data_IF_756019145106
#
_entry.id   IF_756019145106
#
_cell.length_a   1.000
_cell.length_b   1.000
_cell.length_c   1.000
_cell.angle_alpha   90.00
_cell.angle_beta   90.00
_cell.angle_gamma   90.00
#
_symmetry.space_group_name_H-M   'P 1'
#
loop_
_entity.id
_entity.type
_entity.pdbx_description
1 polymer ?
#
# COMPACT_ATOMS: atom_id res chain seq x y z
N UNK A 1 30.48 28.44 10.20
CA UNK A 1 29.07 28.45 9.89
C UNK A 1 27.83 27.74 11.17
N UNK A 2 27.35 28.90 11.76
CA UNK A 2 26.50 28.49 12.76
C UNK A 2 25.17 28.02 11.89
N UNK A 3 24.15 26.55 12.54
CA UNK A 3 23.33 26.37 12.00
C UNK A 3 22.19 26.25 13.29
N UNK A 4 20.73 26.19 13.18
CA UNK A 4 20.17 25.91 13.67
C UNK A 4 19.40 24.27 13.53
N UNK A 5 18.46 24.00 15.26
CA UNK A 5 18.29 22.35 15.04
C UNK A 5 17.28 22.55 14.06
N UNK A 6 17.30 21.68 13.11
CA UNK A 6 16.18 21.35 11.92
C UNK A 6 14.91 20.96 12.46
N UNK A 7 14.23 21.48 11.72
CA UNK A 7 12.72 20.54 11.91
C UNK A 7 12.79 19.40 11.18
N UNK A 8 12.22 18.05 12.09
CA UNK A 8 12.92 17.24 11.86
C UNK A 8 11.29 16.20 11.53
N UNK A 9 10.63 15.63 10.36
CA UNK A 9 9.31 14.27 10.43
C UNK A 9 9.95 13.54 11.01
N UNK A 10 8.73 13.16 11.96
CA UNK A 10 8.70 11.86 12.69
C UNK A 10 7.80 11.11 11.99
N UNK A 11 8.00 9.67 12.93
CA UNK A 11 6.72 8.71 11.68
C UNK A 11 5.24 9.18 12.59
N UNK A 12 5.53 9.59 13.85
CA UNK A 12 4.37 9.74 14.60
C UNK A 12 3.64 11.29 13.94
N UNK A 13 3.81 11.66 12.61
CA UNK A 13 3.18 12.97 12.17
C UNK A 13 2.52 12.51 11.01
N UNK A 14 2.58 10.93 10.37
CA UNK A 14 1.88 10.31 9.24
C UNK A 14 1.27 8.79 9.83
N UNK A 15 1.44 8.32 10.87
CA UNK A 15 1.15 7.41 11.74
C UNK A 15 -0.84 7.01 11.52
N UNK A 16 -1.28 7.95 11.93
CA UNK A 16 -2.47 8.07 12.25
C UNK A 16 -3.16 8.55 10.20
N UNK A 17 -2.54 8.96 9.43
CA UNK A 17 -2.73 9.38 8.40
C UNK A 17 -2.91 7.59 7.68
N UNK A 18 -1.75 7.05 7.75
CA UNK A 18 -1.24 5.91 7.56
C UNK A 18 -2.60 4.88 8.21
N UNK A 19 -2.89 4.76 9.45
CA UNK A 19 -3.85 4.18 9.79
C UNK A 19 -5.53 4.85 8.95
N UNK A 20 -5.39 5.77 8.71
CA UNK A 20 -7.04 6.34 8.13
C UNK A 20 -7.28 5.63 6.77
N UNK A 21 -5.83 5.80 6.00
CA UNK A 21 -5.93 5.26 4.21
C UNK A 21 -5.87 3.58 4.26
N UNK A 22 -5.33 2.90 5.32
CA UNK A 22 -5.34 1.46 5.50
C UNK A 22 -7.09 0.87 6.11
N UNK A 23 -7.48 2.02 6.58
CA UNK A 23 -8.91 1.45 7.16
C UNK A 23 -9.96 2.00 6.12
N UNK A 24 -10.00 2.96 4.79
CA UNK A 24 -10.24 3.10 4.24
C UNK A 24 -10.64 1.53 3.17
N UNK A 25 -9.37 1.38 3.00
CA UNK A 25 -8.66 0.36 1.83
C UNK A 25 -9.48 -1.17 2.70
N UNK A 26 -9.19 -1.17 4.12
CA UNK A 26 -9.60 -2.22 4.83
C UNK A 26 -11.65 -2.56 4.43
N UNK A 27 -12.10 -1.35 4.90
CA UNK A 27 -13.39 -1.23 5.18
C UNK A 27 -14.11 -1.46 3.86
N UNK A 28 -13.76 -0.70 2.75
CA UNK A 28 -14.71 -0.75 1.80
C UNK A 28 -14.22 -1.73 0.26
N UNK A 29 -12.95 -2.35 0.82
CA UNK A 29 -12.61 -3.90 0.09
C UNK A 29 -12.13 -4.23 0.33
N UNK A 30 -11.08 -4.91 1.38
CA UNK A 30 -10.31 -6.16 2.06
C UNK A 30 -11.13 -6.66 2.82
N UNK A 31 -11.85 -6.17 3.53
CA UNK A 31 -12.45 -6.73 4.84
C UNK A 31 -13.96 -7.69 4.26
N UNK A 32 -14.33 -6.71 3.36
CA UNK A 32 -15.34 -6.98 2.29
C UNK A 32 -15.49 -8.57 1.72
N UNK A 33 -14.05 -8.48 0.86
CA UNK A 33 -13.80 -9.77 0.34
C UNK A 33 -13.18 -10.99 0.83
N UNK A 34 -12.52 -10.22 1.78
CA UNK A 34 -11.87 -11.56 3.00
C UNK A 34 -13.09 -12.08 3.76
N UNK A 35 -14.35 -11.90 3.90
CA UNK A 35 -15.53 -12.07 4.64
C UNK A 35 -16.12 -12.90 3.84
N UNK A 36 -16.20 -12.22 2.46
CA UNK A 36 -16.94 -13.49 1.26
C UNK A 36 -15.85 -14.62 1.70
N UNK A 37 -14.69 -14.58 1.29
CA UNK A 37 -13.63 -15.57 1.07
C UNK A 37 -13.46 -16.52 2.52
N UNK A 38 -13.60 -15.92 3.52
CA UNK A 38 -14.04 -16.78 4.91
C UNK A 38 -15.31 -17.71 5.12
N UNK A 39 -16.12 -17.28 4.49
CA UNK A 39 -17.54 -17.70 4.47
C UNK A 39 -17.89 -18.71 3.57
N UNK A 40 -17.12 -18.96 2.13
CA UNK A 40 -17.31 -19.83 1.33
C UNK A 40 -15.85 -20.96 1.29
N UNK A 41 -14.91 -20.45 1.71
CA UNK A 41 -13.46 -21.32 1.62
C UNK A 41 -13.63 -22.40 3.18
N UNK A 42 -14.02 -22.03 4.08
CA UNK A 42 -14.36 -22.41 5.53
C UNK A 42 -15.58 -23.48 5.10
N UNK A 43 -16.37 -23.50 4.41
CA UNK A 43 -17.81 -24.20 3.58
C UNK A 43 -17.02 -25.27 3.01
N UNK A 44 -16.09 -24.80 2.07
CA UNK A 44 -15.41 -25.96 1.37
C UNK A 44 -14.31 -26.69 1.86
N UNK A 45 -14.33 -26.41 3.33
CA UNK A 45 -13.12 -27.05 3.96
C UNK A 45 -13.96 -28.38 4.78
N UNK A 46 -15.25 -28.32 5.14
CA UNK A 46 -15.63 -28.57 6.17
C UNK A 46 -16.95 -30.07 6.04
N UNK A 47 -16.58 -30.76 5.20
CA UNK A 47 -17.45 -31.83 4.72
C UNK A 47 -16.87 -33.02 4.20
N UNK A 48 -16.33 -34.12 5.39
CA UNK A 48 -16.36 -35.73 4.71
C UNK A 48 -17.79 -36.71 4.87
N UNK A 49 -18.46 -36.74 3.55
CA UNK A 49 -18.98 -37.61 3.35
C UNK A 49 -18.07 -39.25 3.14
N UNK A 50 -19.31 -40.35 2.90
CA UNK A 50 -18.28 -41.73 2.54
C UNK A 50 -17.46 -41.64 1.57
N UNK A 51 -17.43 -40.62 0.72
CA UNK A 51 -16.57 -40.92 -0.72
C UNK A 51 -15.57 -39.85 -0.75
N UNK A 52 -14.32 -39.97 -0.23
CA UNK A 52 -13.35 -38.83 -0.18
C UNK A 52 -12.99 -38.17 -1.93
N UNK A 53 -13.09 -39.46 -2.77
CA UNK A 53 -12.73 -38.41 -4.18
C UNK A 53 -13.68 -37.54 -4.41
N UNK A 54 -15.10 -37.76 -4.36
CA UNK A 54 -16.27 -36.82 -4.49
C UNK A 54 -16.36 -35.64 -3.54
N UNK A 55 -16.20 -35.95 -2.78
CA UNK A 55 -15.89 -34.37 -1.50
C UNK A 55 -14.85 -33.68 -1.84
N UNK A 56 -13.25 -34.45 -2.67
CA UNK A 56 -12.42 -33.49 -2.07
C UNK A 56 -12.36 -32.82 -3.90
N UNK A 57 -13.39 -33.48 -4.57
CA UNK A 57 -13.65 -32.86 -6.33
C UNK A 57 -14.74 -31.67 -5.98
N UNK A 58 -15.87 -31.61 -5.66
CA UNK A 58 -17.14 -30.84 -4.97
C UNK A 58 -16.30 -29.85 -4.39
N UNK A 59 -15.43 -30.05 -3.64
CA UNK A 59 -15.54 -28.84 -2.91
C UNK A 59 -13.78 -28.31 -2.97
N UNK A 60 -13.79 -28.78 -4.08
CA UNK A 60 -12.37 -27.86 -4.45
C UNK A 60 -10.95 -27.95 -3.56
N UNK A 61 -10.69 -29.35 -3.03
CA UNK A 61 -9.85 -29.53 -2.33
C UNK A 61 -8.62 -30.17 -3.41
N UNK A 62 -9.37 -30.87 -4.71
CA UNK A 62 -8.34 -31.40 -6.09
C UNK A 62 -9.03 -30.60 -6.82
N UNK A 63 -8.22 -30.64 -7.88
CA UNK A 63 -8.27 -29.64 -9.07
C UNK A 63 -8.90 -30.74 -10.06
N UNK A 64 -9.25 -31.00 -11.12
CA UNK A 64 -9.67 -31.36 -12.47
C UNK A 64 -9.77 -30.56 -13.41
N UNK A 65 -8.71 -30.66 -14.23
CA UNK A 65 -9.06 -29.77 -15.76
C UNK A 65 -8.24 -31.04 -16.98
N UNK A 66 -9.13 -30.93 -18.06
CA UNK A 66 -8.74 -31.38 -19.21
C UNK A 66 -8.24 -33.34 -18.82
N UNK A 67 -8.91 -34.02 -18.09
CA UNK A 67 -8.53 -35.27 -17.46
C UNK A 67 -7.04 -35.71 -16.50
N UNK A 68 -6.83 -34.35 -16.04
CA UNK A 68 -5.42 -34.18 -15.23
C UNK A 68 -6.04 -34.24 -13.90
N UNK A 69 -6.17 -34.75 -13.08
CA UNK A 69 -6.01 -34.55 -11.39
C UNK A 69 -4.99 -33.61 -10.67
N UNK A 70 -4.88 -33.00 -9.23
CA UNK A 70 -3.60 -32.12 -8.81
C UNK A 70 -3.95 -32.25 -7.92
N UNK A 71 -3.37 -31.83 -6.57
CA UNK A 71 -3.12 -31.32 -5.23
C UNK A 71 -3.52 -32.30 -4.25
N UNK A 72 -3.55 -32.29 -2.76
CA UNK A 72 -4.35 -32.86 -2.06
C UNK A 72 -4.76 -34.26 -1.80
N UNK A 73 -3.61 -35.14 -2.38
CA UNK A 73 -4.39 -36.71 -2.83
C UNK A 73 -3.75 -37.51 -1.43
N UNK A 74 -4.65 -37.50 -0.64
CA UNK A 74 -4.67 -39.01 0.44
C UNK A 74 -4.72 -40.31 0.22
N UNK A 75 -4.01 -41.59 0.95
CA UNK A 75 -4.64 -42.74 0.87
C UNK A 75 -6.23 -43.56 -0.09
N UNK A 76 -6.71 -43.00 0.78
CA UNK A 76 -8.29 -42.90 0.68
C UNK A 76 -8.60 -42.41 -1.04
N UNK A 77 -8.22 -41.13 -1.73
CA UNK A 77 -8.57 -40.63 -2.87
C UNK A 77 -7.55 -41.36 -3.82
N UNK A 78 -6.47 -41.91 -3.34
CA UNK A 78 -5.55 -42.64 -4.43
C UNK A 78 -6.19 -43.98 -4.63
N UNK A 79 -6.65 -44.55 -3.79
CA UNK A 79 -7.51 -45.58 -4.03
C UNK A 79 -8.50 -45.20 -4.84
N UNK A 80 -9.11 -44.78 -4.96
CA UNK A 80 -10.41 -44.39 -5.66
C UNK A 80 -9.61 -44.02 -7.58
N UNK A 81 -8.91 -42.93 -6.91
CA UNK A 81 -8.50 -42.86 -8.23
C UNK A 81 -7.69 -43.72 -9.27
N UNK A 82 -6.94 -44.78 -8.60
CA UNK A 82 -6.57 -46.38 -9.05
C UNK A 82 -7.39 -46.84 -9.69
N UNK A 83 -9.04 -47.07 -9.12
CA UNK A 83 -10.13 -48.39 -9.28
C UNK A 83 -10.72 -47.71 -10.82
N UNK A 84 -10.58 -45.77 -10.82
CA UNK A 84 -10.93 -45.37 -12.13
C UNK A 84 -9.97 -45.83 -13.03
N UNK A 85 -8.83 -46.18 -13.35
CA UNK A 85 -7.88 -46.01 -14.44
C UNK A 85 -6.79 -45.08 -14.17
N UNK A 86 -6.90 -43.94 -13.45
CA UNK A 86 -6.02 -42.95 -13.35
C UNK A 86 -4.83 -43.06 -13.03
N UNK A 87 -3.90 -43.00 -14.08
CA UNK A 87 -2.39 -42.65 -13.79
C UNK A 87 -1.66 -41.89 -13.32
N UNK A 88 -0.30 -41.83 -12.27
CA UNK A 88 0.24 -41.16 -11.84
C UNK A 88 1.30 -40.30 -12.97
N UNK A 89 1.56 -39.25 -13.00
CA UNK A 89 2.72 -38.38 -14.35
C UNK A 89 3.61 -37.80 -12.95
N UNK A 90 4.68 -38.87 -12.92
CA UNK A 90 5.75 -38.17 -11.61
C UNK A 90 6.41 -37.12 -12.29
N UNK A 91 6.06 -36.42 -13.67
CA UNK A 91 6.80 -35.13 -14.19
C UNK A 91 6.44 -34.53 -13.84
N UNK A 92 4.99 -34.32 -14.11
CA UNK A 92 3.79 -33.20 -13.69
C UNK A 92 3.40 -33.14 -12.23
N UNK A 93 3.78 -34.39 -11.39
CA UNK A 93 3.49 -34.70 -9.99
C UNK A 93 1.42 -34.44 -10.31
N UNK A 94 1.08 -35.08 -10.95
CA UNK A 94 -0.12 -34.88 -11.69
C UNK A 94 -0.82 -36.53 -11.81
N UNK A 95 -2.17 -36.82 -11.65
CA UNK A 95 -2.43 -38.60 -12.16
C UNK A 95 -3.63 -37.85 -13.57
N UNK A 96 -3.52 -38.28 -14.67
CA UNK A 96 -4.00 -38.58 -15.44
C UNK A 96 -5.18 -39.57 -15.78
N UNK A 97 -6.64 -39.33 -16.65
CA UNK A 97 -7.68 -40.49 -16.27
C UNK A 97 -8.48 -39.91 -17.98
N UNK A 98 -8.77 -41.02 -18.56
CA UNK A 98 -9.73 -40.76 -19.71
C UNK A 98 -11.14 -39.75 -19.74
N UNK A 99 -11.70 -40.22 -18.09
CA UNK A 99 -12.30 -39.59 -18.20
C UNK A 99 -12.66 -39.48 -17.14
N UNK A 100 -13.89 -39.11 -16.46
CA UNK A 100 -14.62 -38.95 -15.00
C UNK A 100 -15.75 -39.96 -14.95
N UNK A 101 -15.95 -40.80 -13.93
CA UNK A 101 -17.57 -41.59 -14.20
C UNK A 101 -18.58 -40.43 -13.70
N UNK A 102 -19.49 -40.36 -14.17
CA UNK A 102 -20.67 -39.19 -13.92
C UNK A 102 -20.66 -38.60 -12.69
N UNK A 103 -20.97 -39.24 -11.24
CA UNK A 103 -20.56 -38.95 -10.16
C UNK A 103 -19.74 -38.00 -9.99
N UNK A 104 -18.34 -37.94 -10.23
CA UNK A 104 -17.29 -37.35 -10.44
C UNK A 104 -17.17 -35.96 -10.86
N UNK A 105 -17.55 -36.54 -12.14
CA UNK A 105 -17.88 -35.02 -13.40
C UNK A 105 -18.87 -34.38 -12.76
N UNK A 106 -20.26 -34.69 -12.34
CA UNK A 106 -20.91 -33.70 -11.51
C UNK A 106 -20.53 -32.94 -10.20
N UNK A 107 -19.87 -33.69 -9.39
CA UNK A 107 -18.65 -32.69 -8.28
C UNK A 107 -18.00 -31.76 -8.44
N UNK A 108 -17.16 -31.96 -9.90
CA UNK A 108 -16.48 -30.64 -10.72
C UNK A 108 -17.55 -29.78 -10.88
N UNK A 109 -18.37 -30.42 -11.97
CA UNK A 109 -18.88 -29.20 -12.15
C UNK A 109 -20.31 -28.32 -11.04
N UNK A 110 -20.25 -29.12 -10.04
CA UNK A 110 -20.77 -27.84 -8.73
C UNK A 110 -19.90 -27.44 -8.25
N UNK A 111 -18.42 -27.77 -8.20
CA UNK A 111 -17.02 -26.80 -7.25
C UNK A 111 -17.31 -25.55 -8.27
N UNK A 112 -17.21 -26.26 -9.81
CA UNK A 112 -17.21 -24.72 -10.68
C UNK A 112 -18.20 -23.97 -10.47
N UNK A 113 -19.42 -24.63 -10.70
CA UNK A 113 -20.46 -23.24 -10.25
C UNK A 113 -20.57 -22.25 -9.17
N UNK A 114 -20.00 -23.14 -7.96
CA UNK A 114 -19.70 -22.36 -6.75
C UNK A 114 -18.52 -21.66 -6.95
N UNK A 115 -17.44 -21.85 -7.34
CA UNK A 115 -16.06 -20.87 -7.88
C UNK A 115 -16.41 -19.85 -8.65
N UNK A 116 -17.41 -20.03 -9.51
CA UNK A 116 -18.16 -19.02 -10.59
C UNK A 116 -18.70 -18.25 -9.72
N UNK A 117 -19.61 -18.55 -8.91
CA UNK A 117 -20.42 -17.45 -8.27
C UNK A 117 -19.64 -16.62 -6.60
N UNK A 118 -18.36 -17.34 -6.08
CA UNK A 118 -17.53 -16.76 -5.42
C UNK A 118 -16.90 -15.58 -6.48
N UNK A 119 -16.45 -16.07 -7.13
CA UNK A 119 -15.46 -14.47 -8.26
C UNK A 119 -17.09 -14.06 -8.51
N UNK A 120 -17.84 -13.92 -9.03
CA UNK A 120 -18.66 -12.81 -8.89
C UNK A 120 -19.23 -12.10 -8.25
N UNK A 121 -19.18 -12.61 -6.80
CA UNK A 121 -19.40 -11.94 -5.61
C UNK A 121 -18.05 -11.37 -5.54
N UNK A 122 -16.71 -11.49 -5.98
CA UNK A 122 -15.50 -10.87 -5.44
C UNK A 122 -15.49 -9.98 -7.04
N UNK A 123 -16.01 -10.00 -7.57
CA UNK A 123 -15.94 -8.85 -8.78
C UNK A 123 -16.87 -7.73 -8.41
N UNK A 124 -18.38 -8.17 -7.72
CA UNK A 124 -19.31 -6.94 -7.42
C UNK A 124 -18.88 -5.83 -6.29
N UNK A 125 -17.74 -6.96 -5.19
CA UNK A 125 -17.21 -5.87 -4.47
C UNK A 125 -16.32 -4.70 -4.76
N UNK A 126 -15.64 -5.33 -5.95
CA UNK A 126 -14.53 -4.70 -6.58
C UNK A 126 -15.22 -3.00 -7.63
N UNK A 127 -16.52 -3.59 -7.84
CA UNK A 127 -17.18 -2.64 -8.59
C UNK A 127 -18.40 -1.87 -8.10
N UNK A 128 -18.75 -2.09 -7.06
CA UNK A 128 -19.51 -1.27 -5.64
C UNK A 128 -18.29 -0.38 -4.54
N UNK A 129 -17.16 -0.67 -5.44
CA UNK A 129 -15.94 0.06 -4.43
C UNK A 129 -15.86 1.63 -4.78
N UNK A 130 -16.41 2.66 -4.20
CA UNK A 130 -16.27 3.82 -4.00
C UNK A 130 -15.50 4.24 -2.66
N UNK A 131 -14.54 4.71 -3.27
CA UNK A 131 -13.52 5.28 -2.19
C UNK A 131 -13.82 6.70 -2.31
N UNK A 132 -14.68 7.53 -2.81
CA UNK A 132 -14.92 8.78 -2.47
C UNK A 132 -15.52 9.13 -1.98
N UNK A 133 -16.35 7.80 -1.67
CA UNK A 133 -17.55 8.31 -0.08
C UNK A 133 -16.25 8.14 1.02
N UNK A 134 -15.68 7.29 0.90
CA UNK A 134 -15.39 6.80 2.15
C UNK A 134 -14.23 8.00 2.57
N UNK A 135 -13.99 8.52 1.60
CA UNK A 135 -12.45 9.71 2.01
C UNK A 135 -13.33 10.80 3.11
N UNK A 136 -14.62 11.16 2.69
CA UNK A 136 -15.29 12.01 3.46
C UNK A 136 -15.41 11.31 4.92
N UNK A 137 -15.45 10.33 5.09
CA UNK A 137 -15.93 9.49 6.78
C UNK A 137 -14.55 9.71 7.62
N UNK A 138 -13.08 10.05 7.06
CA UNK A 138 -12.33 9.72 8.04
C UNK A 138 -11.45 11.49 8.21
N UNK A 139 -10.59 11.12 9.40
CA UNK A 139 -10.00 12.70 10.17
C UNK A 139 -8.96 12.75 9.15
N UNK A 140 -8.67 12.87 8.14
CA UNK A 140 -7.10 13.23 7.39
C UNK A 140 -7.07 14.76 7.21
N UNK A 141 -8.03 15.57 7.62
CA UNK A 141 -8.02 16.93 7.78
C UNK A 141 -7.47 16.96 9.60
N UNK A 142 -7.77 16.27 10.46
CA UNK A 142 -7.45 16.52 11.70
C UNK A 142 -5.89 16.14 12.27
N UNK A 143 -5.63 15.03 11.43
CA UNK A 143 -4.49 14.41 11.21
C UNK A 143 -3.26 15.28 10.60
N UNK A 144 -3.81 16.05 9.59
CA UNK A 144 -2.68 17.22 8.98
C UNK A 144 -2.78 18.18 9.35
N UNK A 145 -3.90 18.76 10.46
CA UNK A 145 -4.02 19.92 11.23
C UNK A 145 -3.19 19.86 12.40
N UNK A 146 -2.80 18.46 13.45
CA UNK A 146 -2.14 17.92 14.32
C UNK A 146 -0.42 17.83 13.89
N UNK A 147 -0.38 17.49 12.48
CA UNK A 147 1.36 17.61 12.12
C UNK A 147 1.75 18.86 11.85
N UNK A 148 0.66 20.04 11.30
CA UNK A 148 1.25 21.50 11.14
C UNK A 148 1.59 22.03 12.39
N UNK A 149 0.76 21.89 13.51
CA UNK A 149 0.87 22.65 15.13
C UNK A 149 1.81 21.58 15.32
N UNK A 150 2.27 20.60 15.70
CA UNK A 150 3.63 19.54 15.82
C UNK A 150 5.20 20.08 14.68
N UNK A 151 5.14 20.67 13.09
CA UNK A 151 5.82 21.61 12.82
C UNK A 151 6.02 22.81 12.99
N UNK A 152 4.71 23.43 13.70
CA UNK A 152 4.72 24.56 14.31
C UNK A 152 5.50 24.87 15.58
N UNK A 153 5.21 24.07 16.19
CA UNK A 153 6.04 23.72 17.46
C UNK A 153 7.83 23.20 17.54
N UNK A 154 7.83 22.67 16.50
CA UNK A 154 9.66 22.16 16.61
C UNK A 154 9.97 24.28 15.92
N UNK A 155 9.42 24.86 14.64
CA UNK A 155 9.95 25.54 13.96
C UNK A 155 9.98 27.08 15.30
N UNK A 156 9.15 27.13 16.11
CA UNK A 156 8.92 27.95 17.59
C UNK A 156 9.98 27.81 18.26
N UNK A 157 10.29 26.66 18.43
CA UNK A 157 12.03 25.97 19.55
C UNK A 157 12.74 26.73 18.54
N UNK A 158 12.66 25.73 17.36
CA UNK A 158 14.06 25.94 16.51
C UNK A 158 14.74 27.88 16.36
N UNK A 159 13.74 28.48 16.52
CA UNK A 159 13.86 30.02 15.90
C UNK A 159 14.02 31.06 17.14
N UNK A 160 13.40 30.84 18.38
CA UNK A 160 13.09 31.64 19.45
C UNK A 160 14.41 31.72 20.00
N UNK A 161 15.45 31.58 19.97
CA UNK A 161 16.84 32.01 20.03
C UNK A 161 17.35 33.27 19.39
N UNK A 162 17.29 33.23 18.46
CA UNK A 162 17.35 34.67 17.52
C UNK A 162 16.45 35.41 17.08
N UNK A 163 15.12 34.96 17.64
CA UNK A 163 13.82 36.22 17.14
C UNK A 163 12.73 35.75 17.71
N UNK A 164 11.69 36.52 18.02
CA UNK A 164 10.46 36.46 18.03
C UNK A 164 9.90 35.90 16.80
N UNK A 165 9.44 34.65 16.90
CA UNK A 165 8.37 34.40 15.14
C UNK A 165 7.11 34.47 15.35
N UNK A 166 6.62 34.81 14.30
CA UNK A 166 5.19 34.81 14.25
C UNK A 166 4.35 33.76 14.62
N UNK A 167 3.20 33.66 14.84
CA UNK A 167 2.79 32.17 14.89
C UNK A 167 1.49 32.07 13.75
N UNK A 168 1.22 31.09 12.88
CA UNK A 168 0.56 30.61 12.48
C UNK A 168 -1.16 30.74 13.19
N UNK A 169 -1.93 31.61 12.66
CA UNK A 169 -3.05 31.55 13.06
C UNK A 169 -4.14 30.15 13.21
N UNK A 170 -5.22 30.21 13.27
CA UNK A 170 -5.89 28.72 13.17
C UNK A 170 -6.75 28.72 12.18
N UNK A 171 -6.41 29.80 11.28
CA UNK A 171 -7.33 29.84 9.91
C UNK A 171 -6.52 29.45 9.00
N UNK A 172 -4.96 29.95 8.99
CA UNK A 172 -4.06 28.94 8.34
C UNK A 172 -3.57 27.79 8.51
N UNK A 173 -3.63 27.30 9.85
CA UNK A 173 -3.51 26.02 10.04
C UNK A 173 -4.51 25.18 9.47
N UNK A 174 -5.68 25.34 9.77
CA UNK A 174 -7.29 24.92 8.78
C UNK A 174 -6.99 24.93 7.39
N UNK A 175 -6.36 26.07 7.11
CA UNK A 175 -6.17 26.17 4.83
C UNK A 175 -5.19 24.87 4.76
N UNK A 176 -4.16 25.45 5.51
CA UNK A 176 -3.18 23.75 5.48
C UNK A 176 -3.53 22.56 5.62
N UNK A 177 -4.18 22.58 6.25
CA UNK A 177 -4.41 21.12 6.08
C UNK A 177 -5.99 20.36 5.30
N UNK A 178 -6.62 21.40 4.67
CA UNK A 178 -7.59 20.81 3.89
C UNK A 178 -6.96 20.98 2.72
N UNK A 179 -5.83 21.76 2.42
CA UNK A 179 -5.14 21.40 1.20
C UNK A 179 -4.39 20.32 1.04
N UNK A 180 -3.86 20.04 1.96
CA UNK A 180 -2.79 18.58 1.97
C UNK A 180 -3.81 17.57 1.97
N UNK A 181 -4.93 17.41 2.67
CA UNK A 181 -6.12 16.54 2.68
C UNK A 181 -6.24 16.12 1.37
N UNK A 182 -6.86 17.55 0.58
CA UNK A 182 -7.16 17.32 -0.68
C UNK A 182 -6.05 16.44 -1.81
N UNK A 183 -4.65 16.85 -1.37
CA UNK A 183 -3.83 16.25 -2.61
C UNK A 183 -3.76 15.12 -2.02
N UNK A 184 -3.68 14.33 -0.67
CA UNK A 184 -3.59 13.25 -0.43
C UNK A 184 -4.67 12.58 -1.10
N UNK A 185 -6.03 12.74 -1.13
CA UNK A 185 -7.36 12.40 -1.41
C UNK A 185 -7.00 11.99 -2.94
N UNK A 186 -6.76 13.02 -3.51
CA UNK A 186 -6.61 12.95 -5.06
C UNK A 186 -5.43 11.33 -5.55
N UNK A 187 -4.37 11.18 -4.47
CA UNK A 187 -3.48 10.10 -5.02
C UNK A 187 -4.51 9.00 -4.12
N UNK A 188 -4.88 9.03 -3.63
CA UNK A 188 -5.83 7.95 -2.88
C UNK A 188 -6.79 7.16 -3.81
N UNK A 189 -7.41 8.51 -4.67
CA UNK A 189 -8.34 7.99 -5.31
C UNK A 189 -7.70 7.46 -6.62
N UNK A 190 -6.98 8.35 -7.10
CA UNK A 190 -6.11 7.49 -8.52
C UNK A 190 -5.45 5.79 -8.66
N UNK A 191 -4.78 6.06 -7.02
CA UNK A 191 -4.47 4.58 -6.70
C UNK A 191 -5.60 3.86 -6.54
N UNK A 192 -6.36 3.84 -5.59
CA UNK A 192 -7.10 2.98 -5.30
C UNK A 192 -8.36 2.46 -7.14
N UNK A 193 -8.62 3.44 -8.19
CA UNK A 193 -9.35 2.84 -9.18
C UNK A 193 -8.44 2.17 -10.15
N UNK A 194 -6.90 2.44 -10.06
CA UNK A 194 -5.81 1.33 -11.04
C UNK A 194 -5.80 0.20 -10.25
N UNK A 195 -5.55 0.67 -9.07
CA UNK A 195 -5.35 -0.59 -8.18
C UNK A 195 -6.83 -1.95 -7.93
N UNK A 196 -8.00 -1.43 -8.08
CA UNK A 196 -9.13 -2.38 -8.27
C UNK A 196 -9.83 -2.58 -9.67
N UNK A 197 -9.15 -1.91 -10.55
CA UNK A 197 -9.13 -2.57 -11.86
C UNK A 197 -7.82 -3.57 -11.74
N UNK A 198 -6.86 -3.31 -11.49
CA UNK A 198 -5.48 -4.71 -11.68
C UNK A 198 -6.29 -5.83 -11.06
N UNK A 199 -6.65 -5.79 -10.17
CA UNK A 199 -7.02 -6.84 -9.11
C UNK A 199 -8.36 -7.81 -9.97
N UNK A 200 -9.10 -6.40 -10.26
CA UNK A 200 -10.22 -7.62 -11.22
C UNK A 200 -9.64 -8.12 -12.18
N UNK A 201 -8.35 -7.48 -13.04
CA UNK A 201 -8.27 -8.35 -14.01
C UNK A 201 -7.48 -9.57 -13.37
N UNK A 202 -7.11 -9.95 -12.30
CA UNK A 202 -6.08 -10.78 -12.02
C UNK A 202 -7.17 -12.05 -11.53
N UNK A 203 -8.44 -11.61 -10.90
CA UNK A 203 -9.22 -12.13 -10.57
C UNK A 203 -9.92 -13.08 -11.75
N UNK A 204 -10.06 -12.08 -12.44
CA UNK A 204 -10.56 -12.79 -13.93
C UNK A 204 -9.61 -13.67 -14.57
N UNK A 205 -8.41 -13.57 -15.08
CA UNK A 205 -7.64 -14.41 -15.50
C UNK A 205 -6.95 -15.70 -14.48
N UNK A 206 -7.05 -15.60 -12.71
CA UNK A 206 -7.36 -16.68 -12.51
C UNK A 206 -8.18 -18.01 -13.05
N UNK A 207 -9.16 -18.26 -13.88
CA UNK A 207 -10.02 -18.76 -14.45
C UNK A 207 -9.34 -19.71 -16.09
N UNK A 208 -8.63 -19.10 -16.33
CA UNK A 208 -7.54 -19.53 -17.87
C UNK A 208 -6.45 -20.41 -16.91
N UNK A 209 -6.13 -20.49 -16.06
CA UNK A 209 -5.27 -21.50 -15.62
C UNK A 209 -5.38 -22.57 -14.89
N UNK A 210 -6.65 -22.75 -14.29
CA UNK A 210 -7.35 -23.72 -13.40
C UNK A 210 -6.87 -23.50 -12.08
N UNK A 211 -6.85 -22.32 -11.77
CA UNK A 211 -6.22 -22.03 -10.59
C UNK A 211 -7.46 -21.50 -9.54
N UNK A 212 -8.25 -22.83 -8.91
CA UNK A 212 -9.57 -22.32 -8.57
C UNK A 212 -9.91 -21.77 -6.81
N UNK A 213 -8.87 -21.84 -5.81
CA UNK A 213 -9.25 -21.16 -4.64
C UNK A 213 -8.37 -20.47 -3.84
N UNK A 214 -7.06 -21.15 -3.53
CA UNK A 214 -5.79 -20.61 -2.90
C UNK A 214 -5.32 -19.66 -4.05
N UNK A 215 -5.34 -19.53 -4.60
CA UNK A 215 -4.86 -18.68 -5.33
C UNK A 215 -5.35 -17.41 -5.57
N UNK A 216 -6.64 -17.51 -5.60
CA UNK A 216 -7.43 -16.55 -5.09
C UNK A 216 -7.25 -15.86 -4.28
N UNK A 217 -7.41 -16.42 -2.84
CA UNK A 217 -7.34 -16.11 -2.10
C UNK A 217 -5.45 -15.61 -1.81
N UNK A 218 -4.54 -16.08 -2.22
CA UNK A 218 -3.19 -15.35 -2.18
C UNK A 218 -3.31 -14.04 -3.56
N UNK A 219 -3.97 -14.24 -4.06
CA UNK A 219 -4.10 -13.00 -4.98
C UNK A 219 -4.51 -11.53 -4.41
N UNK A 220 -5.43 -11.97 -3.30
CA UNK A 220 -6.29 -11.05 -2.73
C UNK A 220 -5.65 -10.41 -1.78
N UNK A 221 -5.10 -11.38 -0.96
CA UNK A 221 -3.95 -10.87 0.40
C UNK A 221 -2.86 -10.55 0.06
N UNK A 222 -2.43 -10.80 -1.19
CA UNK A 222 -0.95 -10.59 -1.25
C UNK A 222 -1.33 -8.72 -2.30
N UNK A 223 -2.45 -8.50 -2.93
CA UNK A 223 -3.12 -7.06 -2.80
C UNK A 223 -3.28 -6.14 -1.83
N UNK A 224 -4.07 -6.54 -0.98
CA UNK A 224 -3.93 -5.89 0.74
C UNK A 224 -2.06 -5.70 0.89
N UNK A 225 -1.54 -6.62 1.41
CA UNK A 225 -0.21 -6.32 1.56
C UNK A 225 0.68 -4.78 0.97
N UNK A 226 0.33 -5.51 -0.76
CA UNK A 226 0.89 -3.90 -1.53
C UNK A 226 0.13 -2.38 -1.47
N UNK A 227 -1.26 -2.64 -0.61
CA UNK A 227 -2.09 -1.92 -0.06
C UNK A 227 -1.52 -1.39 0.93
N UNK A 228 -1.38 -2.45 1.92
CA UNK A 228 -0.56 -1.40 3.36
C UNK A 228 0.58 -0.44 3.18
N UNK A 229 1.23 -1.31 1.92
CA UNK A 229 2.54 -1.00 1.53
C UNK A 229 2.50 0.93 0.87
N UNK A 230 1.34 0.98 0.43
CA UNK A 230 1.04 2.23 -0.27
C UNK A 230 0.36 3.03 0.25
N UNK A 231 -0.13 2.82 1.48
CA UNK A 231 -0.83 3.46 2.25
C UNK A 231 0.32 4.47 3.12
N UNK A 232 1.42 3.58 3.52
CA UNK A 232 2.15 3.89 4.35
C UNK A 232 3.04 5.03 3.10
N UNK A 233 3.63 4.71 2.27
CA UNK A 233 4.00 5.59 1.62
C UNK A 233 3.10 6.65 1.56
N UNK A 234 1.98 7.04 0.56
CA UNK A 234 1.28 7.77 0.71
C UNK A 234 1.28 8.71 1.90
N UNK A 235 0.59 8.41 3.48
CA UNK A 235 0.71 8.77 4.30
C UNK A 235 2.04 9.86 4.75
N UNK A 236 3.82 9.03 4.66
CA UNK A 236 4.78 9.55 4.85
C UNK A 236 4.70 10.57 3.51
N UNK A 237 5.07 10.57 2.36
CA UNK A 237 5.05 10.86 1.07
C UNK A 237 4.19 12.70 0.92
N UNK A 238 3.20 12.59 1.86
CA UNK A 238 2.04 13.60 1.46
C UNK A 238 2.75 14.58 2.70
N UNK A 239 3.10 14.07 4.22
CA UNK A 239 3.41 14.51 5.44
C UNK A 239 4.50 15.35 5.20
N UNK A 240 5.38 14.63 4.09
CA UNK A 240 6.84 14.95 4.32
C UNK A 240 7.17 16.49 3.17
N UNK A 241 6.24 16.41 2.17
CA UNK A 241 5.86 17.59 0.93
C UNK A 241 5.22 18.82 1.99
N UNK A 242 3.73 17.87 3.35
CA UNK A 242 3.55 18.93 4.07
C UNK A 242 4.66 20.04 4.82
N UNK A 243 5.45 19.37 5.80
CA UNK A 243 6.50 19.81 6.54
C UNK A 243 7.34 20.37 5.51
N UNK A 244 7.46 20.02 4.84
CA UNK A 244 8.53 20.38 3.79
C UNK A 244 8.50 22.14 3.17
N UNK A 245 7.29 22.29 2.73
CA UNK A 245 6.57 23.56 2.87
C UNK A 245 5.90 24.59 3.36
N UNK A 246 6.12 23.54 4.23
CA UNK A 246 5.46 24.92 5.76
C UNK A 246 7.05 25.20 6.39
N UNK A 247 8.05 24.34 6.36
CA UNK A 247 9.26 24.37 6.98
C UNK A 247 10.05 25.81 6.15
N UNK A 248 9.78 25.68 4.89
CA UNK A 248 10.52 26.83 3.76
C UNK A 248 9.82 28.00 3.89
N UNK A 249 8.23 28.14 3.74
CA UNK A 249 7.38 29.31 4.57
C UNK A 249 7.83 29.88 5.57
N UNK A 250 8.02 29.36 6.86
CA UNK A 250 8.70 29.72 8.03
C UNK A 250 9.95 30.01 8.10
N UNK A 251 10.97 29.05 7.75
CA UNK A 251 12.37 29.83 7.40
C UNK A 251 12.54 31.28 6.76
N UNK A 252 11.86 31.26 5.68
CA UNK A 252 11.66 32.47 4.99
C UNK A 252 11.21 33.70 5.90
N UNK A 253 9.94 33.47 6.55
CA UNK A 253 9.66 34.47 7.48
C UNK A 253 10.12 35.00 8.81
N UNK A 254 11.25 33.74 9.03
CA UNK A 254 12.51 33.62 9.68
C UNK A 254 14.09 34.63 9.45
N UNK A 255 13.72 35.02 8.07
CA UNK A 255 15.27 35.25 7.26
C UNK A 255 15.95 34.31 6.92
N UNK A 256 15.99 33.23 7.08
CA UNK A 256 16.49 32.19 6.91
C UNK A 256 15.99 31.31 5.52
N UNK A 257 17.19 32.17 4.48
CA UNK A 257 17.05 31.46 2.97
C UNK A 257 18.07 30.32 2.60
N UNK A 258 18.95 29.70 3.46
CA UNK A 258 19.62 28.47 3.03
C UNK A 258 19.58 27.40 4.24
N UNK A 259 19.90 26.23 3.44
CA UNK A 259 19.98 25.16 4.82
C UNK A 259 21.51 24.67 4.09
N UNK A 260 22.03 23.42 5.20
CA UNK A 260 22.84 22.63 4.41
C UNK A 260 22.00 21.03 4.78
N UNK A 261 22.62 20.39 3.46
CA UNK A 261 21.88 18.98 3.36
C UNK A 261 22.20 18.06 4.44
N UNK A 262 20.84 17.78 4.90
CA UNK A 262 21.51 16.16 6.36
C UNK A 262 21.26 14.97 5.30
N UNK A 263 21.97 14.42 4.26
CA UNK A 263 21.56 12.86 3.92
C UNK A 263 20.81 12.13 5.37
N UNK A 264 20.25 11.07 5.08
CA UNK A 264 20.11 9.64 6.15
C UNK A 264 21.04 8.71 6.41
N UNK A 265 22.37 9.04 5.52
CA UNK A 265 23.64 7.95 5.38
C UNK A 265 23.38 6.61 5.48
N UNK A 266 22.09 5.91 4.86
CA UNK A 266 21.71 4.50 4.84
C UNK A 266 21.76 3.48 3.37
N UNK A 267 21.66 2.91 3.56
CA UNK A 267 21.45 2.30 2.23
C UNK A 267 20.56 2.39 0.93
N UNK A 268 19.77 2.98 1.86
CA UNK A 268 18.16 3.37 0.72
C UNK A 268 18.20 4.66 0.38
N UNK A 269 19.29 5.29 1.08
CA UNK A 269 19.91 6.35 0.30
C UNK A 269 20.46 6.82 -1.19
N UNK A 270 19.40 7.79 -1.82
CA UNK A 270 19.91 7.69 -3.55
C UNK A 270 21.35 8.18 -3.33
N UNK A 271 22.63 7.60 -4.62
CA UNK A 271 22.91 8.29 -4.88
C UNK A 271 23.16 9.72 -4.86
N UNK A 272 22.57 10.23 -5.42
CA UNK A 272 22.62 12.03 -5.66
C UNK A 272 22.46 12.73 -4.36
N UNK A 273 21.42 12.22 -3.80
CA UNK A 273 21.02 13.02 -2.21
C UNK A 273 22.71 12.10 -1.17
N UNK A 274 23.33 11.42 -1.74
CA UNK A 274 24.62 11.51 -0.75
C UNK A 274 25.89 12.51 -1.58
N UNK A 275 25.83 12.79 -2.77
CA UNK A 275 26.43 13.50 -3.33
C UNK A 275 25.94 14.94 -2.96
N UNK A 276 25.17 15.73 -2.47
CA UNK A 276 24.66 16.46 -1.84
C UNK A 276 24.88 16.94 -0.28
N UNK A 277 24.98 15.90 0.53
CA UNK A 277 25.21 15.91 1.93
C UNK A 277 26.65 16.73 2.23
N UNK A 278 26.22 17.35 3.06
CA UNK A 278 27.26 18.91 3.48
C UNK A 278 27.49 19.96 3.08
N UNK A 279 26.92 19.79 1.35
CA UNK A 279 26.54 20.80 0.84
C UNK A 279 25.41 21.92 1.06
N UNK A 280 25.39 23.52 0.65
CA UNK A 280 24.69 24.24 1.31
C UNK A 280 24.00 24.66 -0.44
N UNK A 281 22.55 24.99 0.08
CA UNK A 281 21.72 25.50 -0.59
C UNK A 281 20.41 26.34 -0.68
N UNK A 282 20.10 27.19 -1.12
CA UNK A 282 19.12 27.96 -1.20
C UNK A 282 17.78 27.49 -1.27
N UNK A 283 16.56 27.66 -0.23
CA UNK A 283 15.02 27.09 0.00
C UNK A 283 14.53 27.46 -1.80
N UNK A 284 14.99 28.92 -2.37
CA UNK A 284 14.32 28.95 -3.23
C UNK A 284 14.79 28.19 -4.23
N UNK A 285 16.18 27.88 -4.66
CA UNK A 285 17.03 27.81 -5.67
C UNK A 285 17.43 26.44 -5.29
N UNK A 286 16.90 25.41 -5.38
CA UNK A 286 17.40 23.58 -4.47
C UNK A 286 17.91 23.24 -5.61
N UNK A 287 18.68 21.92 -5.32
CA UNK A 287 19.53 21.38 -6.20
C UNK A 287 18.55 20.18 -7.17
N UNK A 288 19.03 19.42 -7.67
CA UNK A 288 18.84 18.16 -8.63
C UNK A 288 19.18 17.67 -7.74
N UNK A 289 17.27 16.95 -7.18
CA UNK A 289 17.74 16.01 -6.35
C UNK A 289 16.77 14.88 -6.45
N UNK A 290 15.65 14.96 -7.65
CA UNK A 290 14.65 13.92 -8.00
C UNK A 290 15.55 13.00 -9.30
N UNK A 291 15.05 11.82 -9.61
CA UNK A 291 15.49 10.80 -10.24
C UNK A 291 15.32 11.36 -11.79
N UNK A 292 14.33 12.13 -12.67
CA UNK A 292 14.42 12.96 -13.40
C UNK A 292 14.96 14.31 -13.54
N UNK A 293 16.04 14.26 -13.28
CA UNK A 293 16.25 15.99 -13.07
C UNK A 293 15.27 17.21 -12.32
N UNK A 294 14.43 16.69 -11.57
CA UNK A 294 13.90 17.09 -10.79
C UNK A 294 14.38 17.91 -9.74
N UNK A 295 14.26 18.99 -9.37
CA UNK A 295 15.11 20.26 -8.38
C UNK A 295 14.21 20.10 -7.14
N UNK A 296 14.62 19.78 -6.54
CA UNK A 296 14.00 20.22 -4.19
C UNK A 296 15.06 19.89 -3.31
N UNK A 297 13.84 20.54 -2.29
CA UNK A 297 14.56 20.21 -1.01
C UNK A 297 14.66 18.89 -0.57
N UNK A 298 15.19 19.19 0.73
CA UNK A 298 14.81 17.73 1.63
C UNK A 298 13.73 17.58 2.19
N UNK A 299 13.08 16.26 2.01
CA UNK A 299 11.89 15.47 2.10
C UNK A 299 10.47 15.95 0.78
N UNK A 300 11.19 16.62 -0.43
CA UNK A 300 10.44 16.69 -1.20
C UNK A 300 10.37 15.37 -2.61
N UNK A 301 11.48 15.18 -2.94
CA UNK A 301 11.68 14.29 -3.55
C UNK A 301 10.93 12.86 -3.46
N UNK A 302 10.30 11.89 -3.66
CA UNK A 302 9.75 10.77 -3.63
C UNK A 302 10.39 9.75 -2.33
N UNK A 303 10.11 9.37 -1.57
CA UNK A 303 10.22 8.48 -0.04
C UNK A 303 11.72 8.96 0.75
N UNK A 304 12.08 10.89 0.33
CA UNK A 304 13.42 11.20 0.72
C UNK A 304 12.84 11.37 2.35
N UNK A 305 13.99 10.93 3.04
CA UNK A 305 14.59 11.21 4.45
C UNK A 305 15.39 11.88 4.57
N UNK A 306 15.93 12.90 3.82
CA UNK A 306 17.15 13.79 4.12
C UNK A 306 16.79 15.18 5.12
N UNK A 307 17.27 15.85 5.72
CA UNK A 307 16.75 16.81 6.60
C UNK A 307 17.35 18.02 5.82
N UNK A 308 16.91 19.48 6.22
CA UNK A 308 17.61 20.32 5.84
C UNK A 308 18.15 20.98 7.34
N UNK A 309 19.19 21.67 7.35
CA UNK A 309 19.76 21.95 8.43
C UNK A 309 20.05 23.40 8.11
N UNK A 310 19.40 24.44 9.12
CA UNK A 310 19.07 25.80 8.26
C UNK A 310 20.30 26.50 9.20
N UNK A 311 20.83 27.32 7.76
CA UNK A 311 22.00 28.09 8.37
C UNK A 311 21.46 29.36 8.57
N UNK A 312 22.23 30.38 9.30
CA UNK A 312 21.97 31.58 9.63
C UNK A 312 23.08 32.40 9.36
N UNK A 313 22.27 33.65 8.50
CA UNK A 313 22.68 34.57 7.02
C UNK A 313 23.67 35.45 8.76
N UNK A 314 24.72 35.74 7.75
CA UNK A 314 26.17 36.44 7.98
C UNK A 314 27.29 35.88 8.31
N UNK A 315 27.15 33.96 8.66
CA UNK A 315 28.41 33.02 9.13
C UNK A 315 28.55 32.57 7.74
N UNK A 316 28.20 32.99 6.36
CA UNK A 316 28.89 32.33 5.19
C UNK A 316 30.10 32.77 5.04
N UNK A 317 31.05 33.71 5.00
CA UNK A 317 32.08 33.57 4.96
C UNK A 317 33.36 33.25 5.34
N UNK A 318 33.34 31.60 5.60
CA UNK A 318 34.54 31.00 6.44
C UNK A 318 34.95 29.96 5.43
N UNK A 319 35.30 30.12 4.23
CA UNK A 319 35.79 29.52 3.43
C UNK A 319 36.46 29.32 2.09
N UNK A 320 37.61 30.77 2.12
CA UNK A 320 38.41 30.86 1.14
C UNK A 320 39.54 30.13 1.33
#
# INVERSE_FOLDING_TARGET
MKTLRPIILRNSYFEDIEKEINGIWYRWIYGRLLKIIDTIGKKELQNSATDALYDALAYGRLDYDAGVISRNTNAAILKILRSIGAKYDGRSETWKVDSLPPKYSMAVAAADSRYQALRQSIIRVLDDASITAAMSEVGIETSFYDTINRTEAQFQETVKSIRIPTVLTYEDKIRLARQWTGNLQLYIKKWSDTNILDLRQKVLSNVVAGQRFENLVKTIEGNYEVSKNKARFLARQETSLAVSSLRQQRYADAGITRYRWSSSEDERVRHSHKELNGKIFDFSNPPISGENGQTGNPGEPFGCRCVAIPVLPGDEFIND
#
